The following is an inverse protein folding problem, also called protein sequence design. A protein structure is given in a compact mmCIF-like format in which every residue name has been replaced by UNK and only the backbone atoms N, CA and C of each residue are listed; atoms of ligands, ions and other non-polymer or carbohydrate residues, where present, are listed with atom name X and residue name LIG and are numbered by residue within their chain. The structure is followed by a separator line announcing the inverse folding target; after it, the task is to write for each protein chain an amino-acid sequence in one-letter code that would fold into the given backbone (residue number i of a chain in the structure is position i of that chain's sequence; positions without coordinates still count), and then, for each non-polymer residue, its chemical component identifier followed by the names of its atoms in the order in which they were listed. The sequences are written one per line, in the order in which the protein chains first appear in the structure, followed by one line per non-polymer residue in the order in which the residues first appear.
data_IF_838366310117
#
_entry.id   IF_838366310117
#
_cell.length_a   1.000
_cell.length_b   1.000
_cell.length_c   1.000
_cell.angle_alpha   90.00
_cell.angle_beta   90.00
_cell.angle_gamma   90.00
#
_symmetry.space_group_name_H-M   'P 1'
#
loop_
_entity.id
_entity.type
_entity.pdbx_description
1 polymer ?
#
# COMPACT_ATOMS: atom_id res chain seq x y z
N UNK A 1 8.43 -65.14 39.84
CA UNK A 1 7.86 -65.34 38.47
C UNK A 1 6.78 -64.68 38.46
N UNK A 2 6.74 -63.48 38.01
CA UNK A 2 5.82 -62.48 37.23
C UNK A 2 6.34 -61.48 36.29
N UNK A 3 5.95 -61.80 34.53
CA UNK A 3 6.45 -61.46 33.23
C UNK A 3 5.83 -59.82 32.86
N UNK A 4 6.56 -58.93 33.12
CA UNK A 4 6.18 -57.36 32.92
C UNK A 4 6.09 -57.29 31.39
N UNK A 5 5.04 -57.59 30.47
CA UNK A 5 4.93 -57.05 29.15
C UNK A 5 4.49 -55.66 29.12
N UNK A 6 5.79 -55.07 28.10
CA UNK A 6 6.32 -53.92 27.68
C UNK A 6 5.45 -53.92 26.27
N UNK A 7 3.93 -52.87 26.33
CA UNK A 7 3.61 -52.56 24.94
C UNK A 7 4.39 -51.62 24.73
N UNK A 8 4.76 -51.73 23.21
CA UNK A 8 5.14 -50.36 22.63
C UNK A 8 4.59 -50.03 21.62
N UNK A 9 4.22 -49.12 21.66
CA UNK A 9 2.74 -48.12 21.20
C UNK A 9 3.68 -47.36 19.87
N UNK A 10 3.71 -47.99 18.71
CA UNK A 10 4.10 -47.14 17.54
C UNK A 10 3.16 -46.09 16.79
N UNK A 11 3.64 -44.96 17.07
CA UNK A 11 2.88 -43.51 16.70
C UNK A 11 3.38 -43.86 15.26
N UNK A 12 1.96 -43.97 14.25
CA UNK A 12 2.31 -43.46 13.18
C UNK A 12 1.95 -42.12 12.86
N UNK A 13 2.89 -41.23 12.56
CA UNK A 13 2.51 -39.84 12.15
C UNK A 13 2.04 -40.00 10.66
N UNK A 14 0.72 -40.02 10.39
CA UNK A 14 0.61 -39.79 9.39
C UNK A 14 0.29 -38.07 8.80
N UNK A 15 1.90 -37.90 7.99
CA UNK A 15 1.76 -36.29 7.62
C UNK A 15 0.86 -36.58 6.74
N UNK A 16 -0.44 -35.83 6.84
CA UNK A 16 -1.55 -35.34 5.65
C UNK A 16 -0.47 -34.48 5.04
N UNK A 17 -0.33 -34.26 4.24
CA UNK A 17 0.39 -33.10 3.59
C UNK A 17 -0.20 -32.53 2.76
N UNK A 18 -0.52 -31.18 3.44
CA UNK A 18 -1.72 -30.39 2.81
C UNK A 18 -1.39 -29.96 1.64
N UNK A 19 -1.82 -29.79 0.46
CA UNK A 19 -0.88 -29.58 -0.98
C UNK A 19 -0.48 -28.30 -1.07
N UNK A 20 0.30 -27.74 -0.85
CA UNK A 20 0.42 -26.99 -2.12
C UNK A 20 0.73 -26.77 -3.29
N UNK A 21 -0.33 -26.22 -3.81
CA UNK A 21 -0.94 -25.82 -5.02
C UNK A 21 0.20 -25.83 -6.34
N UNK A 22 0.70 -26.34 -7.00
CA UNK A 22 1.87 -25.98 -8.21
C UNK A 22 1.38 -25.38 -9.19
N UNK A 23 2.63 -24.49 -9.78
CA UNK A 23 2.74 -23.70 -10.31
C UNK A 23 2.17 -23.80 -11.90
N UNK A 24 2.06 -25.46 -11.87
CA UNK A 24 1.52 -26.31 -12.99
C UNK A 24 -0.03 -26.30 -13.39
N UNK A 25 -1.04 -26.40 -11.63
CA UNK A 25 -1.91 -26.41 -11.40
C UNK A 25 -3.13 -24.93 -11.88
N UNK A 26 -1.92 -23.74 -11.36
CA UNK A 26 -2.46 -22.84 -11.78
C UNK A 26 -2.56 -22.04 -12.98
N UNK A 27 -1.66 -22.77 -14.01
CA UNK A 27 -1.45 -22.12 -15.43
C UNK A 27 -2.47 -23.47 -15.98
N UNK A 28 -3.25 -24.62 -15.55
CA UNK A 28 -4.05 -25.24 -16.27
C UNK A 28 -5.40 -24.85 -15.71
N UNK A 29 -5.32 -24.34 -14.59
CA UNK A 29 -6.78 -23.52 -14.34
C UNK A 29 -6.98 -22.06 -14.65
N UNK A 30 -5.89 -21.33 -15.28
CA UNK A 30 -5.83 -19.70 -16.15
C UNK A 30 -5.98 -20.55 -17.49
N UNK A 31 -5.75 -21.33 -18.19
CA UNK A 31 -6.41 -21.90 -19.50
C UNK A 31 -7.64 -22.67 -19.78
N UNK A 32 -8.00 -22.82 -18.60
CA UNK A 32 -9.18 -23.20 -18.88
C UNK A 32 -10.76 -22.13 -18.04
N UNK A 33 -10.21 -21.29 -17.34
CA UNK A 33 -10.43 -19.82 -17.48
C UNK A 33 -10.80 -19.24 -18.90
N UNK A 34 -9.42 -18.63 -19.31
CA UNK A 34 -9.78 -18.26 -20.57
C UNK A 34 -10.67 -18.96 -21.53
N UNK A 35 -10.55 -19.75 -21.93
CA UNK A 35 -10.99 -20.71 -23.02
C UNK A 35 -12.56 -21.00 -22.73
N UNK A 36 -13.25 -20.77 -21.60
CA UNK A 36 -14.67 -20.00 -21.09
C UNK A 36 -15.12 -19.47 -21.23
N UNK A 37 -14.29 -18.59 -21.13
CA UNK A 37 -14.64 -16.98 -20.75
C UNK A 37 -14.70 -16.25 -22.41
N UNK A 38 -13.87 -16.58 -23.07
CA UNK A 38 -14.13 -16.55 -25.03
C UNK A 38 -14.79 -17.28 -25.48
N UNK A 39 -15.39 -18.35 -25.25
CA UNK A 39 -16.21 -19.39 -25.65
C UNK A 39 -17.51 -18.80 -25.50
N UNK A 40 -17.99 -18.07 -24.31
CA UNK A 40 -19.06 -17.04 -23.83
C UNK A 40 -19.04 -15.75 -24.56
N UNK A 41 -18.13 -15.18 -24.98
CA UNK A 41 -17.60 -13.83 -25.25
C UNK A 41 -16.38 -13.90 -25.88
N UNK A 42 -16.48 -14.17 -27.24
CA UNK A 42 -15.02 -14.19 -28.19
C UNK A 42 -14.34 -12.78 -28.99
N UNK A 43 -15.37 -11.81 -28.62
CA UNK A 43 -15.06 -10.11 -28.89
C UNK A 43 -14.18 -9.70 -27.73
N UNK A 44 -14.31 -9.71 -26.53
CA UNK A 44 -13.30 -9.74 -25.53
C UNK A 44 -11.96 -10.53 -25.50
N UNK A 45 -10.81 -9.73 -25.05
CA UNK A 45 -9.47 -10.12 -24.90
C UNK A 45 -8.95 -10.52 -23.19
N UNK A 46 -9.30 -11.15 -22.52
CA UNK A 46 -8.78 -11.58 -20.93
C UNK A 46 -7.31 -11.79 -20.76
N UNK A 47 -6.82 -11.57 -19.71
CA UNK A 47 -5.65 -11.67 -19.09
C UNK A 47 -5.62 -12.21 -17.44
N UNK A 48 -5.50 -13.44 -17.59
CA UNK A 48 -5.19 -13.62 -15.81
C UNK A 48 -4.28 -12.68 -15.49
N UNK A 49 -4.55 -12.10 -14.29
CA UNK A 49 -3.52 -11.60 -13.70
C UNK A 49 -2.61 -12.12 -12.58
N UNK A 50 -4.01 -13.19 -11.61
CA UNK A 50 -3.67 -14.53 -10.85
C UNK A 50 -4.60 -14.90 -9.89
N UNK A 51 -4.30 -15.36 -8.86
CA UNK A 51 -5.11 -15.73 -7.51
C UNK A 51 -6.12 -15.06 -7.12
N UNK A 52 -6.89 -14.46 -6.75
CA UNK A 52 -7.81 -13.63 -5.98
C UNK A 52 -7.80 -14.08 -4.57
N UNK A 53 -7.40 -13.34 -3.71
CA UNK A 53 -7.40 -13.82 -1.95
C UNK A 53 -8.48 -14.33 -1.86
N UNK A 54 -9.53 -14.49 -2.41
CA UNK A 54 -10.79 -15.49 -2.10
C UNK A 54 -10.29 -17.00 -2.75
N UNK A 55 -10.82 -17.61 -1.84
CA UNK A 55 -10.54 -19.37 -1.98
C UNK A 55 -11.25 -19.65 -3.82
N UNK A 56 -10.46 -20.50 -4.19
CA UNK A 56 -11.06 -20.76 -5.68
C UNK A 56 -10.98 -19.84 -7.02
N UNK A 57 -10.78 -18.65 -6.49
CA UNK A 57 -10.76 -16.93 -7.59
C UNK A 57 -9.71 -16.69 -8.06
N UNK A 58 -9.88 -16.54 -9.45
CA UNK A 58 -8.24 -15.60 -10.16
C UNK A 58 -9.19 -14.41 -10.50
N UNK A 59 -8.46 -13.36 -10.21
CA UNK A 59 -8.39 -12.31 -11.14
C UNK A 59 -7.91 -11.86 -12.73
N UNK A 60 -9.01 -11.66 -12.83
CA UNK A 60 -9.36 -11.51 -14.76
C UNK A 60 -9.24 -10.41 -15.18
N UNK A 61 -8.26 -9.58 -16.25
CA UNK A 61 -8.62 -8.18 -16.35
C UNK A 61 -8.95 -8.29 -17.86
N UNK A 62 -10.44 -7.99 -18.19
CA UNK A 62 -10.67 -7.49 -19.61
C UNK A 62 -9.87 -6.32 -20.13
N UNK A 63 -9.57 -6.57 -21.26
CA UNK A 63 -8.95 -5.65 -22.02
C UNK A 63 -9.85 -4.26 -22.31
N UNK A 64 -8.94 -3.32 -21.55
CA UNK A 64 -10.21 -2.12 -21.81
C UNK A 64 -11.41 -2.03 -20.89
N UNK A 65 -11.44 -2.91 -20.25
CA UNK A 65 -12.96 -3.28 -19.51
C UNK A 65 -12.54 -3.53 -17.51
N UNK A 66 -13.19 -3.82 -17.13
CA UNK A 66 -13.25 -4.34 -15.52
C UNK A 66 -12.32 -5.47 -14.86
N UNK A 67 -11.69 -5.50 -14.15
CA UNK A 67 -11.53 -6.95 -13.19
C UNK A 67 -12.69 -7.60 -13.35
N UNK A 68 -12.80 -8.70 -13.66
CA UNK A 68 -13.49 -10.05 -12.84
C UNK A 68 -12.93 -10.62 -12.04
N UNK A 69 -13.57 -11.42 -11.13
CA UNK A 69 -13.31 -12.35 -10.09
C UNK A 69 -13.94 -13.63 -10.66
N UNK A 70 -13.15 -14.49 -11.16
CA UNK A 70 -13.62 -15.92 -11.88
C UNK A 70 -13.05 -17.27 -11.22
N UNK A 71 -14.42 -18.11 -11.10
CA UNK A 71 -13.86 -18.84 -10.29
C UNK A 71 -13.12 -20.08 -10.91
N UNK A 72 -12.01 -20.89 -10.42
CA UNK A 72 -11.39 -21.86 -10.58
C UNK A 72 -11.83 -22.75 -11.74
N UNK A 73 -12.76 -22.98 -12.24
CA UNK A 73 -12.97 -23.62 -12.99
C UNK A 73 -13.64 -22.98 -14.32
N UNK A 74 -14.03 -21.74 -14.41
CA UNK A 74 -14.54 -21.07 -14.94
C UNK A 74 -15.77 -20.70 -15.30
N UNK A 75 -16.70 -21.25 -14.65
CA UNK A 75 -18.18 -21.27 -14.82
C UNK A 75 -18.96 -20.17 -13.98
N UNK A 76 -18.65 -19.32 -13.01
CA UNK A 76 -19.38 -18.45 -12.28
C UNK A 76 -17.83 -17.12 -12.00
N UNK A 77 -18.48 -16.07 -12.19
CA UNK A 77 -18.49 -14.98 -12.20
C UNK A 77 -18.45 -13.48 -11.50
N UNK A 78 -17.91 -12.84 -10.55
CA UNK A 78 -18.83 -11.73 -10.40
C UNK A 78 -17.77 -10.32 -10.93
N UNK A 79 -18.42 -8.98 -10.90
CA UNK A 79 -17.44 -7.87 -11.44
C UNK A 79 -17.61 -6.86 -10.18
N UNK A 80 -16.83 -6.41 -10.08
CA UNK A 80 -16.40 -5.13 -9.04
C UNK A 80 -15.32 -5.17 -7.93
N UNK A 81 -15.13 -4.75 -7.02
CA UNK A 81 -13.97 -4.46 -5.80
C UNK A 81 -14.42 -5.34 -4.70
N UNK A 82 -13.60 -6.24 -4.55
CA UNK A 82 -13.15 -7.08 -3.42
C UNK A 82 -11.66 -6.13 -1.65
N UNK A 83 -12.82 -6.48 -0.94
CA UNK A 83 -12.25 -5.76 -0.14
C UNK A 83 -11.82 -6.31 1.01
N UNK A 84 -10.62 -6.44 1.43
CA UNK A 84 -9.76 -6.78 2.53
C UNK A 84 -10.39 -6.62 4.09
N UNK A 85 -11.34 -7.15 5.17
CA UNK A 85 -11.69 -6.19 6.13
C UNK A 85 -10.65 -6.03 7.02
N UNK A 86 -9.68 -5.40 7.96
CA UNK A 86 -8.65 -5.23 8.48
C UNK A 86 -9.14 -4.38 9.85
N UNK A 87 -8.77 -4.22 10.60
CA UNK A 87 -8.88 -3.09 12.07
C UNK A 87 -8.26 -1.93 11.47
N UNK A 88 -9.64 -1.10 11.50
CA UNK A 88 -10.43 0.42 11.34
C UNK A 88 -10.14 0.76 9.52
N UNK A 89 -9.92 -0.55 8.74
CA UNK A 89 -9.84 -0.07 7.19
C UNK A 89 -10.91 -1.12 6.83
N UNK A 90 -11.18 -0.80 5.29
CA UNK A 90 -11.44 -1.96 4.36
C UNK A 90 -10.15 -1.66 3.40
N UNK A 91 -9.38 -2.80 2.82
CA UNK A 91 -8.32 -2.06 2.04
C UNK A 91 -8.78 -3.22 0.62
N UNK A 92 -8.42 -2.55 -0.65
CA UNK A 92 -8.90 -3.06 -2.20
C UNK A 92 -7.44 -4.20 -2.34
N UNK A 93 -8.31 -5.46 -2.43
CA UNK A 93 -7.85 -6.33 -2.77
C UNK A 93 -6.20 -6.30 -3.98
N UNK A 94 -6.79 -5.55 -4.66
CA UNK A 94 -5.61 -4.87 -6.13
C UNK A 94 -4.92 -4.24 -5.65
N UNK A 95 -5.23 -3.33 -3.98
CA UNK A 95 -3.85 -3.06 -3.49
C UNK A 95 -3.14 -3.90 -2.67
N UNK A 96 -3.51 -4.79 -1.99
CA UNK A 96 -3.16 -5.79 -1.79
C UNK A 96 -1.62 -6.46 -2.59
N UNK A 97 -1.87 -6.70 -3.90
CA UNK A 97 -0.74 -6.86 -4.43
C UNK A 97 0.20 -6.16 -4.95
N UNK A 98 0.04 -5.14 -4.79
CA UNK A 98 1.69 -4.16 -4.22
C UNK A 98 1.89 -3.85 -3.21
N UNK A 99 1.54 -4.89 -2.29
CA UNK A 99 2.49 -4.13 -0.46
C UNK A 99 3.15 -4.88 -1.13
N UNK A 100 3.93 -6.36 -1.09
CA UNK A 100 5.31 -6.98 -1.28
C UNK A 100 6.21 -5.49 -2.27
N UNK A 101 6.18 -5.07 -3.27
CA UNK A 101 6.83 -3.97 -3.99
C UNK A 101 6.58 -2.61 -3.00
N UNK A 102 5.77 -2.20 -2.61
CA UNK A 102 5.99 -1.27 -1.62
C UNK A 102 6.89 -1.16 -0.28
N UNK A 103 6.73 -2.52 0.20
CA UNK A 103 7.49 -2.47 1.59
C UNK A 103 9.08 -3.03 1.25
N UNK A 104 9.04 -3.40 -0.10
CA UNK A 104 10.96 -3.33 -0.35
C UNK A 104 11.35 -2.45 -1.15
N UNK A 105 10.41 -1.44 -1.16
CA UNK A 105 10.90 0.12 -1.95
C UNK A 105 10.73 0.86 -1.04
N UNK A 106 9.88 0.37 0.08
CA UNK A 106 10.24 1.28 1.60
C UNK A 106 11.68 0.88 2.43
N UNK A 107 11.71 -0.46 1.97
CA UNK A 107 12.50 -1.04 3.07
C UNK A 107 14.04 -0.89 2.54
N UNK A 108 13.97 -0.28 1.25
CA UNK A 108 15.60 0.63 0.44
C UNK A 108 15.54 1.93 0.46
N UNK A 109 14.40 2.45 0.28
CA UNK A 109 14.27 3.92 -0.10
C UNK A 109 15.15 4.47 1.09
N UNK A 110 16.10 5.65 0.56
CA UNK A 110 16.94 7.11 1.33
C UNK A 110 15.75 7.79 2.08
N UNK A 111 15.93 8.05 3.21
CA UNK A 111 15.37 8.79 4.30
C UNK A 111 15.98 9.97 3.95
N UNK A 112 16.79 10.75 3.63
CA UNK A 112 17.78 11.62 2.93
C UNK A 112 17.08 12.54 2.07
N UNK A 113 16.37 12.10 1.45
CA UNK A 113 16.06 12.03 0.17
C UNK A 113 13.87 13.01 0.78
N UNK A 114 13.63 12.62 2.01
CA UNK A 114 12.70 13.27 2.81
C UNK A 114 12.74 14.29 3.56
N UNK A 115 11.24 14.57 3.85
CA UNK A 115 10.91 15.30 4.94
C UNK A 115 10.38 14.49 5.74
N UNK A 116 11.25 14.29 6.96
CA UNK A 116 11.14 13.65 8.40
C UNK A 116 11.09 14.40 9.71
N UNK A 117 9.56 14.09 9.92
CA UNK A 117 8.89 14.79 11.35
C UNK A 117 9.45 13.22 12.05
N UNK A 118 10.68 12.76 13.10
CA UNK A 118 10.68 11.95 14.26
C UNK A 118 9.78 11.90 15.16
N UNK A 119 9.66 10.84 15.32
CA UNK A 119 8.76 10.29 16.96
C UNK A 119 9.55 11.21 18.22
N UNK A 120 8.47 11.41 19.02
CA UNK A 120 9.24 11.30 20.48
C UNK A 120 9.67 10.17 21.58
N UNK A 121 11.13 9.89 21.10
CA UNK A 121 11.09 8.77 22.24
C UNK A 121 11.22 7.95 21.08
N UNK A 122 11.37 6.66 21.78
CA UNK A 122 11.03 5.57 21.00
C UNK A 122 10.16 5.53 19.66
N UNK A 123 10.82 5.16 18.57
CA UNK A 123 9.94 4.67 17.30
C UNK A 123 9.16 3.63 17.57
N UNK A 124 7.84 3.83 17.29
CA UNK A 124 6.69 2.42 17.43
C UNK A 124 6.36 2.34 16.39
N UNK A 125 6.42 2.84 15.18
CA UNK A 125 5.61 3.21 13.96
C UNK A 125 6.31 4.29 12.79
N UNK A 126 6.63 3.71 11.27
CA UNK A 126 7.02 4.83 10.88
C UNK A 126 5.28 4.80 9.76
N UNK A 127 5.08 5.90 8.89
CA UNK A 127 4.36 6.44 8.01
C UNK A 127 4.98 6.79 6.78
N UNK A 128 4.84 6.99 5.88
CA UNK A 128 5.55 7.00 4.78
C UNK A 128 4.39 7.91 3.88
N UNK A 129 4.50 9.28 3.52
CA UNK A 129 2.82 10.27 2.88
C UNK A 129 3.31 11.19 1.92
N UNK A 130 2.59 10.65 0.73
CA UNK A 130 2.70 11.36 -0.46
C UNK A 130 1.77 12.53 0.06
N UNK A 131 2.37 13.55 -0.08
CA UNK A 131 1.68 14.70 0.51
C UNK A 131 1.58 16.16 -0.73
N UNK A 132 0.67 16.90 -0.63
CA UNK A 132 0.68 18.30 -1.55
C UNK A 132 0.05 19.47 -0.16
N UNK A 133 0.62 20.51 -0.53
CA UNK A 133 0.76 21.56 0.08
C UNK A 133 -1.04 22.03 -0.05
N UNK A 134 -1.29 22.44 -1.12
CA UNK A 134 -2.68 23.10 -1.28
C UNK A 134 -3.62 21.94 -0.91
N UNK A 135 -3.59 20.48 -0.90
CA UNK A 135 -4.65 19.71 -0.48
C UNK A 135 -5.01 19.80 1.36
N UNK A 136 -6.46 20.30 1.15
CA UNK A 136 -7.01 20.53 3.20
C UNK A 136 -6.67 19.21 3.52
N UNK A 137 -6.69 18.27 3.26
CA UNK A 137 -6.67 17.01 4.16
C UNK A 137 -5.12 16.29 4.35
N UNK A 138 -4.21 16.69 3.52
CA UNK A 138 -2.36 16.96 3.94
C UNK A 138 -2.50 17.87 4.83
N UNK A 139 -3.09 19.12 4.67
CA UNK A 139 -2.94 20.51 6.24
C UNK A 139 -3.72 19.52 7.61
N UNK A 140 -4.76 18.89 7.05
CA UNK A 140 -5.27 18.45 8.28
C UNK A 140 -4.34 17.28 9.19
N UNK A 141 -3.62 16.20 7.93
CA UNK A 141 -2.70 16.00 8.88
C UNK A 141 -1.35 15.99 9.24
N UNK A 142 -0.89 17.25 8.75
CA UNK A 142 0.32 17.70 9.61
C UNK A 142 -0.32 18.81 10.68
N UNK A 143 -1.51 18.99 10.87
CA UNK A 143 -1.80 19.37 12.31
C UNK A 143 -1.60 18.40 13.16
N UNK A 144 -2.02 17.14 12.76
CA UNK A 144 -2.04 16.21 14.04
C UNK A 144 -0.73 15.54 14.19
N UNK A 145 0.51 15.88 13.07
CA UNK A 145 1.73 15.14 13.48
C UNK A 145 2.16 15.29 14.76
N UNK A 146 2.23 16.81 15.57
CA UNK A 146 2.28 16.34 16.66
C UNK A 146 2.15 15.41 17.54
N UNK A 147 0.95 14.93 17.19
CA UNK A 147 0.27 14.16 18.47
C UNK A 147 0.76 12.47 17.58
N UNK A 148 0.84 12.47 16.59
CA UNK A 148 1.41 10.72 16.12
C UNK A 148 3.13 10.96 16.57
N UNK A 149 3.77 11.37 16.79
CA UNK A 149 5.31 11.83 16.99
C UNK A 149 5.25 11.27 18.90
N UNK A 150 3.84 12.21 18.92
CA UNK A 150 4.06 12.05 20.79
C UNK A 150 3.53 10.28 20.93
N UNK A 151 2.46 9.79 20.27
CA UNK A 151 2.28 8.49 19.88
C UNK A 151 3.71 7.26 19.72
N UNK A 152 4.66 8.06 18.91
CA UNK A 152 5.80 7.08 18.87
C UNK A 152 5.91 7.02 17.11
N UNK A 153 4.92 7.61 16.60
CA UNK A 153 5.26 7.42 14.98
C UNK A 153 5.82 8.52 14.71
N UNK A 154 7.06 7.85 13.62
CA UNK A 154 7.65 8.75 12.64
C UNK A 154 6.80 8.93 11.38
N UNK A 155 7.20 10.29 10.96
CA UNK A 155 5.98 10.99 9.59
C UNK A 155 7.35 11.48 8.52
N UNK A 156 7.40 10.34 7.58
CA UNK A 156 7.71 10.83 6.24
C UNK A 156 7.20 10.94 5.51
N UNK A 157 7.49 12.64 4.76
CA UNK A 157 6.63 13.07 3.82
C UNK A 157 7.94 12.48 2.43
N UNK A 158 6.90 12.68 1.30
CA UNK A 158 7.44 12.20 0.17
C UNK A 158 6.38 13.57 -0.52
N UNK A 159 6.68 13.99 -1.85
CA UNK A 159 6.09 15.02 -2.48
C UNK A 159 4.94 14.46 -3.55
N UNK A 160 4.19 15.39 -3.46
CA UNK A 160 2.99 14.46 -4.73
C UNK A 160 2.06 15.68 -4.78
N UNK A 161 2.62 16.73 -5.78
CA UNK A 161 1.95 17.85 -6.22
C UNK A 161 0.60 17.29 -7.18
N UNK A 162 -0.65 17.37 -6.80
CA UNK A 162 -2.01 16.64 -7.69
C UNK A 162 -2.34 17.73 -8.75
N UNK A 163 -1.46 18.86 -8.67
CA UNK A 163 -1.65 19.66 -9.99
C UNK A 163 -1.05 19.26 -10.99
N UNK A 164 0.10 18.29 -10.73
CA UNK A 164 1.16 18.10 -11.91
C UNK A 164 2.54 19.21 -11.58
N UNK A 165 3.51 18.82 -12.69
CA UNK A 165 4.77 19.42 -12.69
C UNK A 165 4.83 19.87 -14.57
N UNK A 166 4.87 21.16 -14.51
CA UNK A 166 5.10 22.46 -13.42
C UNK A 166 3.70 22.57 -12.71
N UNK A 167 3.81 23.16 -11.89
CA UNK A 167 2.41 23.89 -11.16
C UNK A 167 2.80 24.71 -10.16
N UNK A 168 1.75 25.46 -9.33
CA UNK A 168 2.14 26.43 -8.28
C UNK A 168 2.15 25.49 -6.92
N UNK A 169 1.48 24.50 -6.80
CA UNK A 169 1.43 23.51 -6.14
C UNK A 169 3.58 22.76 -5.81
N UNK A 170 3.79 22.33 -7.16
CA UNK A 170 5.08 22.01 -7.33
C UNK A 170 5.84 22.79 -6.75
N UNK A 171 5.81 24.45 -6.84
CA UNK A 171 7.07 25.65 -6.78
C UNK A 171 6.97 25.50 -5.66
N UNK A 172 6.01 25.39 -4.80
CA UNK A 172 5.83 25.62 -3.04
C UNK A 172 6.21 24.45 -2.13
N UNK A 173 6.07 23.08 -2.76
CA UNK A 173 6.38 21.92 -2.14
C UNK A 173 8.01 21.55 -2.46
N UNK A 174 8.74 22.07 -3.61
CA UNK A 174 9.99 21.93 -3.76
C UNK A 174 10.85 23.02 -3.19
N UNK A 175 10.12 24.44 -2.72
CA UNK A 175 10.70 24.88 -1.73
C UNK A 175 10.73 24.48 -1.00
N UNK A 176 10.26 23.93 -0.21
CA UNK A 176 10.25 23.54 1.33
C UNK A 176 11.35 22.40 1.12
N UNK A 177 11.63 21.36 -0.12
CA UNK A 177 12.94 20.48 0.07
C UNK A 177 14.06 21.15 0.34
N UNK A 178 13.94 22.11 -0.49
CA UNK A 178 14.92 23.47 -0.89
C UNK A 178 15.45 24.06 0.06
N UNK A 179 15.15 24.26 1.03
CA UNK A 179 15.04 24.90 2.37
C UNK A 179 16.09 24.51 3.43
N UNK A 180 16.93 25.58 4.00
CA UNK A 180 18.09 25.19 4.87
C UNK A 180 17.12 24.63 6.50
N UNK A 181 16.03 25.23 6.96
CA UNK A 181 14.93 23.90 7.01
C UNK A 181 13.34 23.29 6.53
N UNK A 182 13.52 22.11 6.04
CA UNK A 182 12.64 21.81 5.17
C UNK A 182 11.29 21.39 6.28
N UNK A 183 11.56 21.12 7.53
CA UNK A 183 10.83 20.96 8.33
C UNK A 183 10.12 21.82 8.69
N UNK A 184 10.33 22.86 9.02
CA UNK A 184 10.06 24.81 9.08
C UNK A 184 9.28 25.09 8.27
N UNK A 185 10.04 25.09 6.85
CA UNK A 185 9.45 25.27 5.09
C UNK A 185 8.05 24.71 5.15
N UNK A 186 8.15 23.37 5.49
CA UNK A 186 6.62 22.72 5.13
C UNK A 186 5.87 22.71 6.05
N UNK A 187 5.95 22.83 7.01
CA UNK A 187 4.86 23.76 8.32
C UNK A 187 4.47 24.82 7.79
N UNK A 188 5.06 25.85 7.68
CA UNK A 188 4.79 27.21 7.05
C UNK A 188 3.44 26.86 6.06
N UNK A 189 4.57 26.61 5.05
CA UNK A 189 3.36 26.43 3.52
C UNK A 189 1.92 25.37 3.80
N UNK A 190 2.41 24.02 4.58
CA UNK A 190 1.18 23.88 5.10
C UNK A 190 0.26 24.40 5.83
N UNK A 191 0.65 25.98 6.53
CA UNK A 191 -0.18 26.58 7.12
C UNK A 191 -0.38 27.74 6.67
N UNK A 192 -0.26 27.65 5.23
CA UNK A 192 -0.71 29.43 4.14
C UNK A 192 0.06 30.67 4.20
N UNK A 193 1.23 30.12 4.92
CA UNK A 193 2.61 30.49 4.99
C UNK A 193 3.69 30.76 4.31
N UNK A 194 3.44 30.64 3.06
CA UNK A 194 4.49 30.38 1.52
C UNK A 194 6.00 30.98 2.39
N UNK A 195 7.02 29.99 1.57
CA UNK A 195 8.31 31.02 1.65
C UNK A 195 8.68 31.74 0.44
N UNK A 196 9.29 32.82 0.41
CA UNK A 196 9.43 32.73 -1.11
C UNK A 196 10.24 31.94 -2.16
N UNK A 197 9.80 31.54 -2.90
CA UNK A 197 9.94 30.67 -3.70
C UNK A 197 11.26 30.45 -4.45
N UNK A 198 12.14 29.36 -3.77
CA UNK A 198 13.03 28.71 -4.23
C UNK A 198 13.57 27.17 -4.92
N UNK A 199 13.53 26.76 -5.62
CA UNK A 199 13.33 25.61 -6.75
C UNK A 199 14.80 25.34 -6.71
N UNK A 200 15.77 24.67 -6.04
CA UNK A 200 16.93 24.14 -6.24
C UNK A 200 17.32 22.71 -7.47
N UNK A 201 17.98 22.72 -8.09
CA UNK A 201 18.45 21.43 -9.32
C UNK A 201 18.30 20.01 -8.66
N UNK A 202 18.65 19.69 -7.91
CA UNK A 202 18.51 18.86 -7.20
C UNK A 202 17.20 18.43 -6.02
N UNK A 203 16.19 18.98 -6.20
CA UNK A 203 14.53 18.59 -5.65
C UNK A 203 14.49 17.36 -5.72
N UNK A 204 13.94 16.83 -4.70
CA UNK A 204 13.50 15.05 -5.44
C UNK A 204 11.89 14.95 -5.74
N UNK A 205 11.42 16.28 -6.22
CA UNK A 205 10.08 16.51 -6.05
C UNK A 205 9.52 15.82 -7.46
N UNK A 206 10.25 15.35 -8.57
CA UNK A 206 9.74 14.72 -9.94
C UNK A 206 9.86 13.84 -9.55
N UNK A 207 10.86 12.61 -8.78
CA UNK A 207 11.23 11.26 -8.18
C UNK A 207 10.37 10.92 -7.53
N UNK A 208 9.75 11.85 -6.36
CA UNK A 208 8.53 11.59 -5.51
C UNK A 208 7.31 10.98 -6.40
N UNK A 209 6.96 12.42 -7.18
CA UNK A 209 5.63 11.77 -8.06
C UNK A 209 5.43 11.06 -8.81
N UNK A 210 6.68 10.09 -9.76
CA UNK A 210 6.65 9.73 -10.10
C UNK A 210 6.72 8.03 -9.49
N UNK A 211 7.30 8.23 -8.53
CA UNK A 211 6.75 7.09 -7.72
C UNK A 211 5.72 6.71 -7.05
N UNK A 212 4.93 7.47 -6.83
CA UNK A 212 3.90 7.99 -5.87
C UNK A 212 2.80 7.35 -6.95
N UNK A 213 3.21 8.08 -8.53
CA UNK A 213 1.90 7.15 -9.62
C UNK A 213 2.39 5.84 -9.67
N UNK A 214 3.67 5.50 -10.14
CA UNK A 214 3.76 4.40 -9.99
C UNK A 214 3.27 3.17 -9.13
N UNK A 215 3.48 3.51 -7.64
CA UNK A 215 2.49 2.78 -6.43
C UNK A 215 1.34 2.79 -5.89
N UNK A 216 0.85 3.70 -7.30
CA UNK A 216 -1.00 3.87 -7.42
C UNK A 216 -1.07 4.61 -6.16
N UNK A 217 -0.26 5.79 -6.22
CA UNK A 217 -0.94 7.08 -5.81
C UNK A 217 -2.06 7.85 -6.52
N UNK A 218 -3.55 8.06 -5.88
CA UNK A 218 -4.62 8.63 -6.82
C UNK A 218 -5.05 9.94 -6.30
N UNK A 219 -4.70 10.29 -5.18
CA UNK A 219 -4.50 11.57 -4.37
C UNK A 219 -4.04 11.44 -2.93
N UNK A 220 -4.21 13.05 -2.23
CA UNK A 220 -3.54 13.20 -1.17
C UNK A 220 -4.09 13.63 0.20
N UNK A 221 -3.82 13.34 1.20
CA UNK A 221 -2.81 12.44 1.75
C UNK A 221 -3.20 10.79 1.31
N UNK A 222 -1.94 10.21 0.88
CA UNK A 222 -1.62 8.52 0.82
C UNK A 222 -0.58 8.24 1.55
N UNK A 223 -0.81 7.65 2.44
CA UNK A 223 0.05 6.90 3.63
C UNK A 223 0.16 5.35 3.15
N UNK A 224 1.42 5.32 3.34
CA UNK A 224 2.29 3.70 2.91
C UNK A 224 2.88 3.44 4.13
N UNK A 225 2.80 1.90 4.64
CA UNK A 225 3.17 1.68 6.03
C UNK A 225 4.61 1.02 5.37
N UNK A 226 4.95 0.60 6.70
CA UNK A 226 6.38 -0.25 6.31
C UNK A 226 6.07 -1.50 5.68
N UNK A 227 4.80 -1.96 6.26
CA UNK A 227 4.17 -3.28 5.62
C UNK A 227 3.98 -3.44 3.95
N UNK A 228 4.51 -2.27 3.33
CA UNK A 228 3.87 -2.10 2.01
C UNK A 228 2.06 -1.32 2.20
N UNK A 229 1.38 -1.85 2.79
CA UNK A 229 -0.16 -1.39 3.37
C UNK A 229 -0.37 0.19 3.17
N UNK A 230 -1.26 0.20 1.81
CA UNK A 230 -1.72 1.52 1.72
C UNK A 230 -2.58 2.04 1.72
N UNK A 231 -3.03 2.85 3.32
CA UNK A 231 -4.24 3.81 3.71
C UNK A 231 -4.02 4.95 2.85
N UNK A 232 -5.27 5.08 2.06
CA UNK A 232 -5.79 5.81 0.76
C UNK A 232 -6.66 7.48 1.75
N UNK A 233 -5.86 8.12 1.55
CA UNK A 233 -6.72 9.64 2.27
C UNK A 233 -5.96 9.70 3.71
N UNK A 234 -6.97 11.10 4.17
CA UNK A 234 -6.89 11.33 5.24
C UNK A 234 -7.72 9.91 6.48
N UNK A 235 -6.44 10.32 7.25
CA UNK A 235 -7.31 9.39 8.91
C UNK A 235 -6.70 10.26 10.15
N UNK A 236 -7.26 10.14 11.31
CA UNK A 236 -6.63 11.01 12.84
C UNK A 236 -5.59 10.33 13.20
N UNK A 237 -4.94 10.93 13.64
CA UNK A 237 -3.95 10.60 14.77
C UNK A 237 -4.13 8.98 15.44
N UNK A 238 -5.00 8.85 16.08
CA UNK A 238 -5.83 7.52 16.70
C UNK A 238 -5.81 6.31 16.09
N UNK A 239 -6.30 6.80 14.53
CA UNK A 239 -7.10 5.59 13.50
C UNK A 239 -5.69 5.54 13.36
N UNK A 240 -4.70 5.94 12.75
CA UNK A 240 -3.32 5.37 12.59
C UNK A 240 -3.06 4.45 13.20
N UNK A 241 -2.47 5.15 14.93
CA UNK A 241 -2.10 4.10 15.59
C UNK A 241 -2.91 3.07 15.97
N UNK A 242 -4.09 3.31 16.27
CA UNK A 242 -5.06 1.86 16.02
C UNK A 242 -4.74 0.28 14.41
N UNK A 243 -4.59 1.38 13.76
CA UNK A 243 -4.18 0.54 12.46
C UNK A 243 -2.39 -0.18 12.52
N UNK A 244 -2.06 0.87 12.91
CA UNK A 244 -0.11 0.14 13.40
C UNK A 244 -0.20 -0.82 15.23
N UNK A 245 -1.29 -1.02 15.35
CA UNK A 245 -1.28 -1.85 17.00
C UNK A 245 -0.34 -1.04 17.96
N UNK A 246 -0.32 0.41 17.99
CA UNK A 246 0.23 1.10 18.77
C UNK A 246 -0.91 1.70 20.10
N UNK A 247 -0.52 1.48 21.52
CA UNK A 247 -1.49 1.53 22.33
C UNK A 247 -2.11 3.23 22.36
N UNK A 248 -2.91 4.00 21.94
CA UNK A 248 -3.13 5.28 21.95
C UNK A 248 -3.56 5.84 23.37
#
# INVERSE_FOLDING_TARGET
MNTVIRFTWLFIFVFSSAGAKTPESDAAESQIIIAKLEAARSSLSYKVIGRAPIENFYEVQVENGPILYVSKDGNYFFDGSLYQVKVGQFVDARSLRMNDEREAIFGSLSVDDMIVFKSNGTTQGIINVFTDVDCGFCRKLHKEVPQLNKMGIEVRYLAFPRAGIPSDAYTKIATAWCSDDPQGSLTRSKNGQDDVPAVCDNNPVAEHYELGQKLGVTGTPAIVLMDGSLIPGYKKAEEIAKILGIKS
#
